data_IF_464142379818
#
_entry.id   IF_464142379818
#
_cell.length_a   1.000
_cell.length_b   1.000
_cell.length_c   1.000
_cell.angle_alpha   90.00
_cell.angle_beta   90.00
_cell.angle_gamma   90.00
#
_symmetry.space_group_name_H-M   'P 1'
#
loop_
_entity.id
_entity.type
_entity.pdbx_description
1 polymer ?
#
# COMPACT_ATOMS: atom_id res chain seq x y z
N UNK A 1 6.14 -30.52 23.30
CA UNK A 1 6.56 -29.30 23.62
C UNK A 1 7.43 -28.98 22.33
N UNK A 2 6.76 -28.96 20.74
CA UNK A 2 7.51 -28.90 19.61
C UNK A 2 8.16 -27.56 18.93
N UNK A 3 9.23 -27.38 19.08
CA UNK A 3 9.31 -25.33 19.15
C UNK A 3 9.78 -25.60 17.65
N UNK A 4 8.70 -25.22 16.79
CA UNK A 4 9.43 -25.27 15.27
C UNK A 4 10.10 -24.01 14.97
N UNK A 5 11.39 -24.26 14.60
CA UNK A 5 12.54 -23.08 14.31
C UNK A 5 11.59 -22.64 12.95
N UNK A 6 11.85 -21.02 13.23
CA UNK A 6 11.29 -19.88 12.13
C UNK A 6 12.33 -20.08 11.21
N UNK A 7 12.13 -21.18 9.68
CA UNK A 7 12.48 -20.79 8.56
C UNK A 7 12.57 -19.42 8.78
N UNK A 8 14.21 -19.19 8.34
CA UNK A 8 14.25 -17.77 7.80
C UNK A 8 14.11 -17.58 6.20
N UNK A 9 12.81 -17.59 5.89
CA UNK A 9 12.26 -17.03 4.62
C UNK A 9 12.67 -15.99 4.49
N UNK A 10 14.03 -15.63 3.37
CA UNK A 10 13.98 -14.34 2.69
C UNK A 10 12.76 -13.96 2.61
N UNK A 11 12.03 -13.23 2.91
CA UNK A 11 10.36 -13.06 2.44
C UNK A 11 11.02 -11.38 1.98
N UNK A 12 11.59 -11.76 0.16
CA UNK A 12 11.13 -10.43 -0.62
C UNK A 12 10.08 -9.83 -0.22
N UNK A 13 10.00 -8.46 0.98
CA UNK A 13 8.63 -8.03 1.24
C UNK A 13 8.40 -7.60 -0.28
N UNK A 14 7.73 -7.86 -1.04
CA UNK A 14 7.12 -7.46 -2.29
C UNK A 14 6.17 -6.40 -1.87
N UNK A 15 6.39 -4.71 -2.04
CA UNK A 15 5.71 -3.86 -1.40
C UNK A 15 5.17 -3.39 -2.97
N UNK A 16 3.95 -2.89 -3.25
CA UNK A 16 3.33 -2.28 -4.52
C UNK A 16 3.69 -0.68 -4.11
N UNK A 17 4.18 0.46 -5.37
CA UNK A 17 3.90 1.54 -5.09
C UNK A 17 2.67 2.00 -5.69
N UNK A 18 1.80 2.91 -5.03
CA UNK A 18 0.74 3.16 -5.20
C UNK A 18 0.70 4.17 -5.61
N UNK A 19 0.38 5.29 -6.90
CA UNK A 19 -0.26 6.34 -7.26
C UNK A 19 -1.67 7.09 -7.13
N UNK A 20 -1.68 7.95 -6.42
CA UNK A 20 -2.77 8.99 -6.03
C UNK A 20 -2.81 10.26 -6.98
N UNK A 21 -3.06 10.04 -8.27
CA UNK A 21 -3.00 11.08 -8.99
C UNK A 21 -3.99 12.45 -8.32
N UNK A 22 -4.73 12.27 -7.64
CA UNK A 22 -5.64 13.21 -6.94
C UNK A 22 -5.19 13.95 -6.25
N UNK A 23 -3.67 13.02 -5.64
CA UNK A 23 -2.95 13.98 -4.77
C UNK A 23 -1.51 14.22 -4.92
N UNK A 24 -1.04 13.78 -5.99
CA UNK A 24 0.55 13.37 -6.44
C UNK A 24 1.54 12.88 -5.31
N UNK A 25 0.70 11.83 -4.74
CA UNK A 25 1.35 11.18 -3.73
C UNK A 25 1.62 9.87 -4.03
N UNK A 26 2.66 8.93 -3.73
CA UNK A 26 3.18 8.21 -3.70
C UNK A 26 3.33 7.22 -2.63
N UNK A 27 2.81 6.12 -2.48
CA UNK A 27 2.99 5.32 -1.17
C UNK A 27 3.08 3.64 -1.52
N UNK A 28 4.06 3.19 -0.69
CA UNK A 28 3.90 1.66 -0.80
C UNK A 28 3.01 0.73 0.05
N UNK A 29 2.42 0.08 -0.43
CA UNK A 29 1.42 -1.39 0.62
C UNK A 29 2.16 -2.50 -0.01
N UNK A 30 1.46 -3.32 0.71
CA UNK A 30 2.14 -4.89 0.66
C UNK A 30 1.35 -5.62 -0.97
N UNK A 31 2.25 -6.11 -1.49
CA UNK A 31 0.81 -6.77 -2.66
C UNK A 31 -0.03 -7.27 -1.89
N UNK A 32 -0.17 -7.95 -0.46
CA UNK A 32 -1.56 -8.68 -0.71
C UNK A 32 -2.76 -7.52 -0.30
N UNK A 33 -2.16 -6.09 -0.24
CA UNK A 33 -3.21 -5.39 0.24
C UNK A 33 -4.23 -5.30 -0.90
N UNK A 34 -5.32 -4.97 -0.50
CA UNK A 34 -6.54 -4.57 -1.59
C UNK A 34 -6.82 -3.29 -1.54
N UNK A 35 -7.11 -3.14 -3.12
CA UNK A 35 -7.03 -1.80 -3.41
C UNK A 35 -7.70 -0.35 -2.27
N UNK A 36 -9.33 -0.76 -2.27
CA UNK A 36 -10.02 -0.31 -1.77
C UNK A 36 -9.36 0.28 -0.40
N UNK A 37 -8.84 -0.88 0.12
CA UNK A 37 -7.92 -0.34 1.45
C UNK A 37 -6.63 0.60 1.28
N UNK A 38 -6.00 0.72 0.52
CA UNK A 38 -4.73 1.59 0.22
C UNK A 38 -5.71 2.87 0.02
N UNK A 39 -6.71 2.84 -1.02
CA UNK A 39 -7.46 4.28 -1.14
C UNK A 39 -7.89 4.95 0.01
N UNK A 40 -8.31 4.15 0.99
CA UNK A 40 -9.02 4.61 2.09
C UNK A 40 -8.09 5.39 2.99
N UNK A 41 -7.00 4.65 3.12
CA UNK A 41 -5.69 5.19 3.88
C UNK A 41 -5.01 6.34 3.54
N UNK A 42 -5.10 6.57 2.21
CA UNK A 42 -4.62 7.72 0.81
C UNK A 42 -5.15 8.60 1.15
N UNK A 43 -6.95 8.34 1.45
CA UNK A 43 -7.73 9.51 1.56
C UNK A 43 -7.90 9.72 2.75
N UNK A 44 -8.02 8.98 3.67
CA UNK A 44 -7.35 9.83 5.34
C UNK A 44 -6.30 10.29 5.55
N UNK A 45 -5.00 10.17 4.77
CA UNK A 45 -3.71 11.11 4.72
C UNK A 45 -3.64 12.34 4.21
N UNK A 46 -5.10 12.63 3.40
CA UNK A 46 -5.18 13.99 2.97
C UNK A 46 -5.10 15.07 3.84
N UNK A 47 -4.22 16.35 3.74
CA UNK A 47 -4.85 17.15 3.93
C UNK A 47 -5.83 18.30 3.95
N UNK A 48 -6.67 19.26 4.92
CA UNK A 48 -7.32 19.61 5.04
C UNK A 48 -7.35 20.68 3.47
N UNK A 49 -8.66 20.37 2.65
CA UNK A 49 -9.67 20.66 1.52
C UNK A 49 -8.57 20.30 -0.06
N UNK A 50 -8.03 18.77 0.57
CA UNK A 50 -7.71 18.02 -0.61
C UNK A 50 -8.74 17.29 -1.04
N UNK A 51 -9.28 16.90 -1.91
CA UNK A 51 -10.49 15.99 -2.60
C UNK A 51 -10.50 14.87 -2.55
N UNK A 52 -10.60 13.98 -1.94
CA UNK A 52 -10.72 12.36 -1.85
C UNK A 52 -10.34 11.64 -3.43
N UNK A 53 -9.50 10.97 -3.28
CA UNK A 53 -9.10 10.13 -4.58
C UNK A 53 -10.26 9.35 -4.84
N UNK A 54 -10.83 8.85 -5.84
CA UNK A 54 -11.30 7.81 -6.25
C UNK A 54 -11.04 6.15 -6.97
N UNK A 55 -9.49 6.78 -7.31
CA UNK A 55 -8.69 6.40 -8.34
C UNK A 55 -7.56 6.24 -8.05
N UNK A 56 -6.89 4.93 -7.65
CA UNK A 56 -5.85 4.68 -7.52
C UNK A 56 -5.07 3.61 -8.68
N UNK A 57 -3.48 4.02 -8.64
CA UNK A 57 -2.86 2.45 -9.92
C UNK A 57 -1.74 2.62 -9.06
N UNK A 58 -1.42 0.97 -9.89
CA UNK A 58 -0.26 0.03 -9.18
C UNK A 58 0.89 0.12 -10.00
N UNK A 59 1.70 1.04 -9.43
CA UNK A 59 3.18 1.36 -10.06
C UNK A 59 4.04 -0.39 -10.36
N UNK A 60 4.09 -0.84 -11.91
CA UNK A 60 5.19 -1.62 -11.53
C UNK A 60 6.72 -1.17 -11.90
N UNK A 61 7.42 -1.78 -11.12
CA UNK A 61 8.82 -0.84 -11.49
C UNK A 61 9.49 -2.08 -12.53
#
# INVERSE_FOLDING_TARGET
MESQKLKSQKRVYRFIEVNCKSSGNIRRFSSATKAGFALQIINRKLGDGVVPGSYIEAVKK
#
